data_IF_048106676701
#
_entry.id   IF_048106676701
#
_cell.length_a   1.000
_cell.length_b   1.000
_cell.length_c   1.000
_cell.angle_alpha   90.00
_cell.angle_beta   90.00
_cell.angle_gamma   90.00
#
_symmetry.space_group_name_H-M   'P 1'
#
loop_
_entity.id
_entity.type
_entity.pdbx_description
1 polymer ?
#
# COMPACT_ATOMS: atom_id res chain seq x y z
N UNK A 1 -11.94 -23.17 83.44
CA UNK A 1 -13.19 -23.33 82.45
C UNK A 1 -12.99 -22.45 81.10
N UNK A 2 -12.86 -23.30 79.91
CA UNK A 2 -13.82 -22.68 78.81
C UNK A 2 -13.04 -20.96 78.44
N UNK A 3 -12.50 -20.18 77.57
CA UNK A 3 -12.70 -20.95 76.24
C UNK A 3 -12.25 -19.08 75.63
N UNK A 4 -11.73 -18.76 74.70
CA UNK A 4 -11.63 -18.14 73.48
C UNK A 4 -11.13 -16.40 74.06
N UNK A 5 -10.26 -15.70 72.75
CA UNK A 5 -9.76 -16.36 71.36
C UNK A 5 -8.67 -15.38 71.85
N UNK A 6 -7.45 -15.89 70.99
CA UNK A 6 -6.57 -15.47 70.15
C UNK A 6 -6.85 -14.36 68.88
N UNK A 7 -6.34 -13.42 68.76
CA UNK A 7 -6.33 -12.45 67.55
C UNK A 7 -4.96 -12.06 67.20
N UNK A 8 -4.50 -12.99 66.49
CA UNK A 8 -3.79 -12.44 64.70
C UNK A 8 -4.06 -11.51 64.40
N UNK A 9 -3.74 -10.51 64.08
CA UNK A 9 -2.35 -10.44 63.00
C UNK A 9 -1.87 -8.89 62.99
N UNK A 10 -1.03 -8.61 63.81
CA UNK A 10 0.09 -7.48 62.77
C UNK A 10 0.59 -7.87 61.31
N UNK A 11 0.30 -7.16 60.44
CA UNK A 11 1.34 -7.15 58.99
C UNK A 11 0.19 -6.38 58.18
N UNK A 12 0.25 -5.30 57.93
CA UNK A 12 -0.35 -4.47 57.05
C UNK A 12 0.68 -3.14 57.01
N UNK A 13 1.61 -3.22 57.30
CA UNK A 13 2.73 -1.93 56.53
C UNK A 13 3.77 -2.86 55.34
N UNK A 14 4.29 -1.55 54.25
CA UNK A 14 5.54 -2.58 53.66
C UNK A 14 4.89 -2.71 52.35
N UNK A 15 3.62 -2.99 51.78
CA UNK A 15 3.20 -2.99 50.75
C UNK A 15 2.76 -1.93 49.19
N UNK A 16 3.28 -0.60 49.41
CA UNK A 16 2.90 0.71 48.99
C UNK A 16 3.92 1.05 48.16
N UNK A 17 5.16 0.81 48.10
CA UNK A 17 6.27 1.89 47.37
C UNK A 17 7.00 1.18 46.22
N UNK A 18 6.52 0.27 45.49
CA UNK A 18 6.93 -0.32 44.40
C UNK A 18 6.45 -0.11 43.03
N UNK A 19 5.54 0.53 42.87
CA UNK A 19 4.97 1.11 41.57
C UNK A 19 5.67 2.28 41.34
N UNK A 20 6.68 3.02 41.36
CA UNK A 20 6.97 4.37 40.96
C UNK A 20 8.27 3.77 39.93
N UNK A 21 8.21 4.30 38.42
CA UNK A 21 8.79 3.84 37.36
C UNK A 21 8.90 2.90 36.35
N UNK A 22 7.95 2.22 36.25
CA UNK A 22 7.36 1.54 34.88
C UNK A 22 6.70 2.86 34.06
N UNK A 23 7.89 3.86 33.29
CA UNK A 23 7.66 4.53 32.41
C UNK A 23 6.36 3.93 31.51
N UNK A 24 5.51 4.24 31.29
CA UNK A 24 4.84 3.10 30.56
C UNK A 24 5.56 4.06 29.02
N UNK A 25 6.21 2.85 28.37
CA UNK A 25 6.20 3.16 27.06
C UNK A 25 5.91 2.36 26.80
N UNK A 26 5.10 3.47 25.81
CA UNK A 26 4.09 3.70 24.98
C UNK A 26 4.86 2.35 24.09
N UNK A 27 4.06 1.01 23.52
CA UNK A 27 5.08 0.56 22.49
C UNK A 27 5.98 1.11 21.21
N UNK A 28 7.02 1.17 21.39
CA UNK A 28 7.27 1.49 19.80
C UNK A 28 6.56 0.94 19.08
N UNK A 29 6.14 1.93 18.54
CA UNK A 29 5.48 0.94 17.14
C UNK A 29 6.42 0.51 16.20
N UNK A 30 6.20 -0.97 15.98
CA UNK A 30 7.31 -1.47 15.13
C UNK A 30 7.39 -0.75 13.87
N UNK A 31 8.59 -0.29 13.34
CA UNK A 31 8.52 0.14 11.92
C UNK A 31 7.86 -1.08 10.86
N UNK A 32 6.84 -0.31 10.11
CA UNK A 32 6.73 -1.15 9.05
C UNK A 32 6.97 -0.69 7.54
N UNK A 33 6.81 -1.91 6.55
CA UNK A 33 7.12 -1.88 5.67
C UNK A 33 5.75 -1.54 4.59
N UNK A 34 5.63 0.23 3.93
CA UNK A 34 3.94 0.02 3.03
C UNK A 34 3.99 -0.57 1.92
N UNK A 35 2.84 -1.23 2.06
CA UNK A 35 2.40 -1.97 0.58
C UNK A 35 2.28 -0.85 -0.62
N UNK A 36 3.06 -1.56 -1.39
CA UNK A 36 2.58 -0.73 -2.87
C UNK A 36 1.42 -0.78 -3.72
N UNK A 37 0.53 0.24 -3.92
CA UNK A 37 -0.39 0.22 -4.18
C UNK A 37 -1.27 0.88 -5.41
N UNK A 38 -1.92 0.51 -6.17
CA UNK A 38 -2.64 1.35 -7.20
C UNK A 38 -4.24 1.34 -7.43
N UNK A 39 -4.93 2.56 -6.66
CA UNK A 39 -6.03 2.73 -6.77
C UNK A 39 -6.77 2.78 -8.13
N UNK A 40 -7.27 1.85 -8.57
CA UNK A 40 -8.10 1.26 -9.93
C UNK A 40 -9.17 2.56 -9.80
N UNK A 41 -9.98 2.50 -9.78
CA UNK A 41 -11.62 2.95 -9.36
C UNK A 41 -12.17 3.29 -7.93
N UNK A 42 -13.12 4.16 -7.35
CA UNK A 42 -14.20 4.69 -7.03
C UNK A 42 -15.18 4.88 -7.36
N UNK A 43 -15.84 3.72 -6.92
CA UNK A 43 -16.93 3.71 -8.07
C UNK A 43 -18.98 3.99 -7.08
N UNK A 44 -19.35 5.22 -7.23
CA UNK A 44 -20.45 5.26 -6.82
C UNK A 44 -21.61 5.05 -7.94
N UNK A 45 -22.79 4.80 -7.36
CA UNK A 45 -24.13 4.97 -8.41
C UNK A 45 -24.00 6.29 -9.06
N UNK A 46 -24.79 5.49 -10.38
CA UNK A 46 -25.15 6.88 -11.14
C UNK A 46 -26.43 7.88 -10.64
N UNK A 47 -26.84 7.66 -9.46
CA UNK A 47 -27.55 8.70 -8.80
C UNK A 47 -26.73 9.72 -8.14
N UNK A 48 -25.46 9.30 -7.77
CA UNK A 48 -25.03 10.09 -7.49
C UNK A 48 -23.82 10.97 -8.71
N UNK A 49 -23.35 9.91 -9.14
CA UNK A 49 -22.57 10.54 -10.27
C UNK A 49 -23.55 10.88 -11.33
N UNK A 50 -23.84 12.42 -11.50
CA UNK A 50 -24.64 13.04 -12.37
C UNK A 50 -23.78 14.50 -13.26
N UNK A 51 -24.71 14.35 -13.98
CA UNK A 51 -24.05 15.94 -15.03
C UNK A 51 -23.50 16.70 -14.13
N UNK A 52 -24.07 17.11 -12.61
CA UNK A 52 -23.52 18.21 -12.25
C UNK A 52 -22.82 18.03 -11.13
N UNK A 53 -22.50 16.81 -10.93
CA UNK A 53 -21.66 16.30 -9.99
C UNK A 53 -20.75 14.61 -10.02
N UNK A 54 -19.77 14.68 -9.87
CA UNK A 54 -18.95 13.55 -9.62
C UNK A 54 -18.74 13.12 -8.39
N UNK A 55 -19.39 12.66 -8.15
CA UNK A 55 -19.15 11.53 -6.58
C UNK A 55 -18.05 10.96 -6.49
N UNK A 56 -18.04 9.95 -7.41
CA UNK A 56 -16.88 8.93 -7.55
C UNK A 56 -15.32 9.76 -7.82
N UNK A 57 -15.54 10.57 -8.64
CA UNK A 57 -14.23 11.41 -8.66
C UNK A 57 -13.65 12.28 -7.02
N UNK A 58 -14.74 12.60 -6.56
CA UNK A 58 -14.84 13.34 -5.53
C UNK A 58 -13.73 12.00 -4.33
N UNK A 59 -14.77 11.20 -4.32
CA UNK A 59 -14.35 10.20 -3.19
C UNK A 59 -13.29 9.80 -3.47
N UNK A 60 -12.49 9.34 -4.85
CA UNK A 60 -10.98 9.21 -5.01
C UNK A 60 -9.91 10.30 -4.76
N UNK A 61 -10.68 11.40 -5.01
CA UNK A 61 -9.90 12.15 -4.98
C UNK A 61 -9.09 12.58 -2.88
N UNK A 62 -10.60 12.10 -2.45
CA UNK A 62 -10.50 12.61 -0.96
C UNK A 62 -9.56 10.75 -0.52
N UNK A 63 -9.61 9.85 -0.94
CA UNK A 63 -9.06 8.58 -0.89
C UNK A 63 -7.62 8.41 -0.95
N UNK A 64 -6.96 9.19 -2.00
CA UNK A 64 -5.05 9.28 -1.99
C UNK A 64 -5.18 9.81 -0.55
N UNK A 65 -5.67 11.31 0.29
CA UNK A 65 -5.55 11.64 0.94
C UNK A 65 -5.51 10.80 2.40
N UNK A 66 -6.41 10.03 2.59
CA UNK A 66 -7.02 8.94 3.28
C UNK A 66 -5.54 8.15 3.44
N UNK A 67 -5.16 7.63 2.49
CA UNK A 67 -3.79 6.41 2.36
C UNK A 67 -2.40 7.35 3.06
N UNK A 68 -2.23 8.14 3.25
CA UNK A 68 -0.98 8.65 3.70
C UNK A 68 -1.55 8.81 5.08
N UNK A 69 -2.24 8.82 5.70
CA UNK A 69 -2.37 9.33 7.20
C UNK A 69 -1.93 7.75 7.67
N UNK A 70 -2.64 6.51 7.60
CA UNK A 70 -1.98 5.44 8.24
C UNK A 70 -0.94 4.87 8.02
N UNK A 71 -0.03 5.13 6.88
CA UNK A 71 1.30 4.67 6.38
C UNK A 71 1.29 3.39 6.04
N UNK A 72 0.18 2.47 6.23
CA UNK A 72 0.67 1.05 5.69
C UNK A 72 0.48 0.91 4.21
N UNK A 73 0.55 2.10 3.47
CA UNK A 73 -0.03 2.14 2.14
C UNK A 73 0.81 2.98 1.52
N UNK A 74 1.14 2.78 0.27
CA UNK A 74 1.64 3.87 -0.72
C UNK A 74 0.96 3.77 -2.01
N UNK A 75 0.27 4.80 -2.29
CA UNK A 75 -0.21 4.90 -3.79
C UNK A 75 1.30 5.65 -4.70
N UNK A 76 1.70 4.46 -5.73
CA UNK A 76 2.44 4.79 -6.76
C UNK A 76 1.98 4.45 -8.14
N UNK A 77 1.63 5.91 -8.59
CA UNK A 77 1.50 6.17 -10.15
C UNK A 77 1.91 6.31 -10.82
N UNK A 78 3.28 6.03 -10.60
CA UNK A 78 4.39 6.11 -11.45
C UNK A 78 4.80 4.77 -11.72
N UNK A 79 4.80 3.91 -12.25
CA UNK A 79 5.79 2.42 -12.54
C UNK A 79 6.73 2.61 -13.37
N UNK A 80 8.18 2.56 -13.81
CA UNK A 80 8.86 2.03 -14.85
C UNK A 80 8.38 1.44 -15.67
N UNK A 81 8.04 1.78 -16.83
CA UNK A 81 7.62 0.84 -18.17
C UNK A 81 8.71 0.64 -18.85
N UNK A 82 8.63 -0.60 -19.59
CA UNK A 82 9.64 -1.22 -20.19
C UNK A 82 10.04 0.13 -21.19
N UNK A 83 9.63 0.50 -22.08
CA UNK A 83 9.79 1.92 -23.04
C UNK A 83 11.04 2.87 -22.14
N UNK A 84 10.64 2.87 -20.76
CA UNK A 84 11.27 3.42 -19.91
C UNK A 84 12.46 3.40 -19.60
N UNK A 85 12.89 2.06 -19.35
CA UNK A 85 14.01 1.18 -19.14
C UNK A 85 14.62 1.03 -20.59
N UNK A 86 14.50 1.35 -21.17
CA UNK A 86 15.49 1.25 -22.64
C UNK A 86 16.59 2.42 -22.77
N UNK A 87 17.56 2.10 -22.27
CA UNK A 87 18.67 3.53 -22.37
C UNK A 87 18.65 3.07 -24.05
N UNK A 88 18.42 4.52 -24.38
CA UNK A 88 19.18 4.70 -25.93
C UNK A 88 20.55 4.10 -26.67
N UNK A 89 20.79 3.22 -26.98
CA UNK A 89 21.58 2.60 -27.10
C UNK A 89 22.81 4.19 -27.80
N UNK A 90 23.87 4.44 -27.08
CA UNK A 90 24.64 5.08 -28.48
C UNK A 90 25.14 4.46 -29.48
N UNK A 91 24.65 3.04 -30.07
CA UNK A 91 25.29 2.84 -31.17
C UNK A 91 23.69 2.80 -32.30
N UNK A 92 22.87 3.73 -31.76
CA UNK A 92 21.91 4.15 -33.15
C UNK A 92 22.80 5.31 -34.27
N UNK A 93 23.54 4.83 -34.62
CA UNK A 93 23.96 5.00 -36.17
C UNK A 93 23.69 4.61 -37.40
N UNK A 94 22.58 4.54 -38.16
CA UNK A 94 22.62 4.51 -39.28
C UNK A 94 21.48 4.54 -39.81
N UNK A 95 19.88 4.55 -38.93
CA UNK A 95 19.23 5.06 -39.26
C UNK A 95 19.02 6.71 -39.25
N UNK A 96 19.12 7.41 -41.26
CA UNK A 96 18.91 8.61 -41.11
C UNK A 96 17.64 9.41 -40.47
N UNK A 97 18.44 10.60 -39.73
CA UNK A 97 17.83 11.44 -38.78
C UNK A 97 16.90 12.33 -39.66
N UNK A 98 16.08 12.03 -39.68
CA UNK A 98 14.69 11.86 -40.24
C UNK A 98 13.48 11.28 -39.83
N UNK A 99 13.03 11.72 -38.33
CA UNK A 99 11.42 11.89 -38.28
C UNK A 99 11.41 11.65 -36.82
N UNK A 100 12.07 11.62 -35.82
CA UNK A 100 11.90 11.85 -34.12
C UNK A 100 12.30 13.56 -34.16
N UNK A 101 11.47 14.36 -34.01
CA UNK A 101 11.52 15.82 -33.80
C UNK A 101 12.67 15.36 -32.40
N UNK A 102 13.74 16.77 -32.63
CA UNK A 102 14.45 16.94 -31.53
C UNK A 102 13.37 17.37 -30.16
N UNK A 103 12.49 16.54 -29.75
CA UNK A 103 11.98 17.10 -28.37
C UNK A 103 11.77 16.21 -27.40
N UNK A 104 12.81 16.37 -26.29
CA UNK A 104 13.09 15.83 -25.53
C UNK A 104 12.64 15.02 -25.19
N UNK A 105 13.20 13.45 -25.61
CA UNK A 105 13.44 12.10 -24.56
C UNK A 105 13.74 12.42 -22.98
N UNK A 106 12.63 12.54 -22.46
CA UNK A 106 12.77 13.01 -20.90
C UNK A 106 13.37 11.61 -20.39
N UNK A 107 14.78 10.85 -19.71
CA UNK A 107 15.11 10.42 -19.69
C UNK A 107 14.48 10.00 -18.00
N UNK A 108 13.55 8.51 -18.19
CA UNK A 108 13.42 8.47 -16.82
C UNK A 108 14.02 8.72 -15.56
N UNK A 109 13.63 9.40 -14.37
CA UNK A 109 14.06 9.63 -13.24
C UNK A 109 14.77 8.68 -12.50
N UNK A 110 14.07 7.04 -13.13
CA UNK A 110 14.84 6.11 -12.70
C UNK A 110 15.98 5.75 -13.23
N UNK A 111 15.88 5.69 -14.78
CA UNK A 111 17.22 5.88 -15.61
C UNK A 111 18.27 6.71 -15.19
N UNK A 112 17.87 7.91 -14.90
CA UNK A 112 18.73 9.59 -13.80
C UNK A 112 20.10 8.64 -12.76
N UNK A 113 18.91 8.04 -12.15
CA UNK A 113 19.31 7.79 -10.51
C UNK A 113 20.27 6.35 -11.02
N UNK A 114 19.80 5.28 -11.79
CA UNK A 114 20.60 3.65 -12.34
C UNK A 114 21.79 4.68 -12.53
N UNK A 115 22.18 5.22 -13.35
CA UNK A 115 23.39 5.88 -14.16
C UNK A 115 23.80 6.71 -13.21
N UNK A 116 23.53 7.24 -11.89
CA UNK A 116 24.04 7.93 -10.69
C UNK A 116 25.19 6.60 -10.36
N UNK A 117 24.24 5.73 -9.92
CA UNK A 117 24.89 4.80 -8.50
C UNK A 117 25.58 3.62 -9.88
N UNK A 118 25.87 3.84 -11.25
CA UNK A 118 26.73 2.62 -11.92
C UNK A 118 26.83 3.63 -13.21
N UNK A 119 27.53 4.77 -12.79
CA UNK A 119 28.26 5.31 -14.11
C UNK A 119 28.61 4.52 -15.36
N UNK A 120 29.25 3.59 -15.48
CA UNK A 120 29.93 2.34 -16.26
C UNK A 120 28.74 1.39 -16.61
N UNK A 121 27.63 1.67 -16.34
CA UNK A 121 26.74 0.76 -16.45
C UNK A 121 26.34 0.90 -18.26
N UNK A 122 26.41 0.06 -18.95
CA UNK A 122 25.75 -0.31 -20.47
C UNK A 122 24.28 -0.66 -20.48
N UNK A 123 23.76 0.20 -21.49
CA UNK A 123 22.53 0.21 -21.94
C UNK A 123 21.81 -1.23 -22.09
N UNK A 124 22.86 -2.02 -22.63
CA UNK A 124 22.64 -3.37 -22.69
C UNK A 124 23.06 -4.02 -21.15
N UNK A 125 23.12 -4.33 -19.84
CA UNK A 125 23.02 -4.35 -18.58
C UNK A 125 22.05 -3.56 -18.00
N UNK A 126 21.16 -3.36 -18.14
CA UNK A 126 19.47 -3.35 -17.98
C UNK A 126 18.51 -4.09 -19.09
N UNK A 127 19.02 -5.27 -19.70
CA UNK A 127 17.98 -6.08 -20.52
C UNK A 127 17.15 -6.96 -19.94
N UNK A 128 15.87 -6.46 -19.64
CA UNK A 128 15.03 -6.98 -19.07
C UNK A 128 14.75 -8.52 -19.68
N UNK A 129 14.60 -9.68 -18.87
CA UNK A 129 14.31 -10.66 -20.15
C UNK A 129 12.38 -10.73 -19.85
N UNK A 130 11.93 -10.92 -21.59
CA UNK A 130 10.84 -10.88 -21.86
C UNK A 130 9.84 -11.18 -20.69
N UNK A 131 10.42 -12.55 -20.20
CA UNK A 131 9.44 -13.40 -19.33
C UNK A 131 9.28 -12.56 -18.11
N UNK A 132 10.20 -11.40 -17.43
CA UNK A 132 9.62 -10.84 -16.27
C UNK A 132 9.78 -9.68 -16.16
N UNK A 133 9.90 -8.80 -17.30
CA UNK A 133 10.38 -7.42 -17.77
C UNK A 133 8.66 -6.95 -17.28
N UNK A 134 7.48 -7.46 -17.25
CA UNK A 134 6.21 -6.99 -16.93
C UNK A 134 5.95 -6.71 -15.17
N UNK A 135 7.11 -7.78 -14.67
CA UNK A 135 6.82 -7.99 -12.88
C UNK A 135 7.12 -6.60 -12.49
N UNK A 136 8.10 -5.49 -13.17
CA UNK A 136 8.66 -4.57 -12.48
C UNK A 136 7.35 -3.45 -12.48
N UNK A 137 6.42 -3.29 -13.54
CA UNK A 137 5.56 -2.21 -14.17
C UNK A 137 4.12 -2.02 -13.10
N UNK A 138 4.03 -3.35 -12.17
CA UNK A 138 3.05 -3.39 -11.32
C UNK A 138 2.92 -3.17 -9.90
N UNK A 139 1.95 -2.74 -8.93
CA UNK A 139 1.89 -2.73 -7.61
C UNK A 139 2.23 -3.97 -7.08
N UNK A 140 2.18 -3.97 -5.90
CA UNK A 140 1.67 -5.19 -5.36
C UNK A 140 -0.05 -5.40 -5.11
N UNK A 141 -0.53 -4.32 -4.81
CA UNK A 141 -2.25 -4.67 -5.07
C UNK A 141 -2.87 -3.46 -5.93
N UNK A 142 -3.68 -4.16 -6.79
CA UNK A 142 -5.09 -3.11 -7.43
C UNK A 142 -6.18 -3.06 -6.21
N UNK A 143 -6.03 -1.52 -6.00
CA UNK A 143 -7.54 -1.36 -5.14
C UNK A 143 -8.66 -0.80 -6.00
N UNK A 144 -9.86 -1.58 -5.81
CA UNK A 144 -10.80 -1.12 -6.19
C UNK A 144 -12.00 -0.94 -5.11
N UNK A 145 -13.06 0.52 -4.78
CA UNK A 145 -13.60 0.62 -4.10
C UNK A 145 -15.54 0.79 -4.83
N UNK A 146 -15.86 0.27 -3.67
CA UNK A 146 -17.48 0.96 -4.24
C UNK A 146 -18.31 1.35 -3.22
N UNK A 147 -18.80 2.49 -3.50
CA UNK A 147 -20.38 3.06 -2.64
C UNK A 147 -21.35 2.49 -2.89
N UNK A 148 -21.78 1.40 -1.88
CA UNK A 148 -22.87 0.61 -2.24
C UNK A 148 -24.36 1.58 -1.31
N UNK A 149 -24.36 1.87 -0.94
CA UNK A 149 -25.65 2.94 -0.14
C UNK A 149 -25.01 4.30 0.71
N UNK A 150 -25.89 5.21 -0.04
CA UNK A 150 -25.74 6.27 1.12
C UNK A 150 -27.60 7.15 1.17
N UNK A 151 -27.49 6.81 2.11
CA UNK A 151 -28.63 7.45 3.02
C UNK A 151 -28.87 8.51 3.88
N UNK A 152 -29.35 9.35 3.42
CA UNK A 152 -29.74 9.85 4.52
C UNK A 152 -31.20 10.15 5.25
N UNK A 153 -31.40 10.41 6.69
CA UNK A 153 -32.21 9.81 7.58
C UNK A 153 -33.04 11.16 8.54
N UNK A 154 -34.31 11.38 8.51
CA UNK A 154 -35.11 12.39 8.73
C UNK A 154 -36.31 11.35 10.13
N UNK A 155 -35.88 11.99 11.24
CA UNK A 155 -36.54 11.35 12.49
C UNK A 155 -37.03 9.47 12.08
N UNK A 156 -37.29 9.11 12.73
CA UNK A 156 -38.13 7.41 12.27
C UNK A 156 -39.03 7.05 11.21
N UNK A 157 -39.15 7.87 10.33
CA UNK A 157 -39.91 7.33 9.37
C UNK A 157 -39.37 8.02 7.82
N UNK A 158 -38.44 8.25 7.95
CA UNK A 158 -37.94 9.46 6.34
C UNK A 158 -36.67 8.88 6.34
N UNK A 159 -36.44 7.94 5.10
CA UNK A 159 -35.26 7.81 4.99
C UNK A 159 -34.70 7.92 3.36
N UNK A 160 -34.14 9.00 2.73
CA UNK A 160 -33.75 9.51 1.60
C UNK A 160 -32.54 8.37 1.08
N UNK A 161 -31.92 8.18 0.33
CA UNK A 161 -31.13 7.54 -0.65
C UNK A 161 -30.95 6.63 -1.84
N UNK A 162 -29.90 6.67 -2.26
CA UNK A 162 -29.51 5.24 -2.97
C UNK A 162 -29.63 3.57 -2.58
N UNK A 163 -30.74 3.24 -2.51
CA UNK A 163 -30.23 1.26 -1.64
C UNK A 163 -31.58 0.91 -2.81
N UNK A 164 -31.44 0.57 -3.77
CA UNK A 164 -32.21 0.08 -4.87
C UNK A 164 -34.03 0.25 -4.63
N UNK A 165 -34.42 1.02 -3.79
CA UNK A 165 -35.84 1.52 -3.33
C UNK A 165 -35.99 2.98 -3.64
N UNK A 166 -36.66 3.18 -4.95
CA UNK A 166 -36.97 4.84 -4.69
C UNK A 166 -38.27 5.45 -4.08
N UNK A 167 -37.59 5.70 -2.93
CA UNK A 167 -39.08 6.14 -1.28
C UNK A 167 -39.31 7.36 -2.35
N UNK A 168 -40.46 7.09 -2.88
CA UNK A 168 -41.48 8.70 -2.93
C UNK A 168 -41.50 9.55 -2.11
N UNK A 169 -41.08 10.65 -1.92
CA UNK A 169 -41.17 11.63 -0.85
C UNK A 169 -42.79 12.63 -1.30
N UNK A 170 -43.83 13.08 -0.13
CA UNK A 170 -44.32 13.67 -0.58
C UNK A 170 -43.56 14.98 -0.40
N UNK A 171 -44.77 15.86 -1.50
CA UNK A 171 -43.95 17.16 -1.92
C UNK A 171 -44.00 18.36 -1.68
N UNK A 172 -44.63 18.27 -0.35
CA UNK A 172 -44.25 19.65 0.55
C UNK A 172 -43.37 19.06 2.26
N UNK A 173 -42.87 18.38 2.39
CA UNK A 173 -42.55 17.83 3.21
C UNK A 173 -41.40 18.71 3.68
N UNK A 174 -40.61 19.09 5.14
CA UNK A 174 -39.67 20.30 5.45
C UNK A 174 -38.79 18.51 5.99
N UNK A 175 -38.10 18.68 4.83
CA UNK A 175 -37.09 16.95 5.37
C UNK A 175 -35.81 18.14 6.75
N UNK A 176 -35.77 17.42 7.50
CA UNK A 176 -34.41 17.78 8.76
C UNK A 176 -33.67 16.65 8.72
N UNK A 177 -32.46 16.05 8.52
CA UNK A 177 -31.39 15.18 8.10
C UNK A 177 -31.37 14.88 9.55
N UNK A 178 -31.05 13.78 10.46
CA UNK A 178 -31.05 14.07 11.90
C UNK A 178 -29.59 12.94 11.53
N UNK A 179 -29.75 11.67 10.56
CA UNK A 179 -28.98 11.21 10.11
C UNK A 179 -28.14 10.57 9.09
N UNK A 180 -27.08 10.34 8.69
CA UNK A 180 -26.67 10.27 7.60
C UNK A 180 -25.75 8.90 7.78
N UNK A 181 -25.85 8.19 6.77
CA UNK A 181 -25.05 6.54 6.42
C UNK A 181 -24.96 6.03 5.44
N UNK A 182 -23.14 5.83 5.37
CA UNK A 182 -22.83 5.18 3.85
C UNK A 182 -22.33 3.89 4.02
N UNK A 183 -22.70 3.40 3.11
CA UNK A 183 -21.77 1.80 2.83
C UNK A 183 -21.21 1.66 2.20
N UNK A 184 -19.47 1.17 1.93
CA UNK A 184 -18.97 0.93 1.37
C UNK A 184 -18.10 -0.42 1.21
N UNK A 185 -17.61 -1.05 0.17
CA UNK A 185 -16.81 -2.14 -0.16
C UNK A 185 -15.65 -1.96 -1.08
N UNK A 186 -14.46 -2.48 -0.13
CA UNK A 186 -13.29 -2.30 -1.08
C UNK A 186 -12.82 -3.85 -1.01
N UNK A 187 -11.76 -3.88 -2.50
CA UNK A 187 -11.59 -4.65 -2.96
C UNK A 187 -9.67 -4.70 -3.07
N UNK A 188 -8.85 -5.57 -2.51
CA UNK A 188 -7.63 -5.94 -3.27
C UNK A 188 -7.29 -6.73 -4.08
N UNK A 189 -6.51 -7.08 -5.08
CA UNK A 189 -6.90 -7.75 -6.48
C UNK A 189 -5.14 -7.99 -6.60
N UNK A 190 -4.66 -9.03 -6.68
CA UNK A 190 -3.82 -9.78 -7.00
C UNK A 190 -3.33 -9.04 -8.60
N UNK A 191 -2.12 -8.09 -8.81
CA UNK A 191 -2.13 -7.62 -10.19
C UNK A 191 -1.69 -8.93 -11.43
N UNK A 192 -1.56 -9.84 -11.09
CA UNK A 192 -1.10 -11.19 -12.13
C UNK A 192 -2.41 -11.84 -12.24
N UNK A 193 -3.21 -12.52 -11.30
CA UNK A 193 -4.18 -13.21 -11.10
C UNK A 193 -5.21 -12.65 -11.42
N UNK A 194 -5.83 -11.05 -10.95
CA UNK A 194 -6.88 -10.73 -10.92
C UNK A 194 -7.94 -10.86 -10.07
N UNK A 195 -6.83 -12.25 -9.27
CA UNK A 195 -7.98 -12.90 -8.00
C UNK A 195 -8.04 -11.56 -6.92
N UNK A 196 -8.84 -11.88 -6.29
CA UNK A 196 -9.49 -10.92 -4.87
C UNK A 196 -8.77 -11.55 -3.60
N UNK A 197 -7.68 -10.79 -3.19
CA UNK A 197 -6.91 -11.20 -2.39
C UNK A 197 -7.24 -10.70 -1.09
N UNK A 198 -8.15 -9.34 -0.47
CA UNK A 198 -8.50 -8.94 0.03
C UNK A 198 -10.01 -8.16 0.04
N UNK A 199 -11.05 -8.71 0.94
CA UNK A 199 -12.26 -7.52 1.07
C UNK A 199 -12.53 -7.10 2.36
N UNK A 200 -13.26 -6.21 1.97
CA UNK A 200 -13.91 -5.43 3.31
C UNK A 200 -15.12 -4.38 3.36
N UNK A 201 -16.04 -4.48 4.11
CA UNK A 201 -17.00 -3.37 4.08
C UNK A 201 -16.95 -2.78 4.93
N UNK A 202 -17.08 -1.47 4.76
CA UNK A 202 -17.51 -0.28 6.31
C UNK A 202 -18.38 0.17 6.03
N UNK A 203 -18.86 0.87 7.34
CA UNK A 203 -20.49 2.01 7.86
C UNK A 203 -19.77 2.56 8.12
N UNK A 204 -20.15 4.30 7.84
CA UNK A 204 -20.11 4.79 8.11
C UNK A 204 -20.87 5.98 8.53
N UNK A 205 -21.35 6.94 9.44
CA UNK A 205 -22.23 7.26 10.35
C UNK A 205 -22.27 9.02 10.83
N UNK A 206 -23.00 9.66 10.24
CA UNK A 206 -23.28 11.09 11.21
C UNK A 206 -24.49 10.95 11.74
N UNK A 207 -24.41 11.76 13.34
CA UNK A 207 -25.81 12.03 13.46
C UNK A 207 -25.24 13.49 14.08
N UNK A 208 -26.73 13.98 14.45
CA UNK A 208 -26.55 15.73 14.53
C UNK A 208 -26.64 16.40 14.00
N UNK A 209 -26.71 16.69 12.97
CA UNK A 209 -26.68 18.10 11.90
C UNK A 209 -27.60 19.00 12.88
N UNK A 210 -27.04 20.13 13.06
CA UNK A 210 -27.26 21.76 13.40
C UNK A 210 -28.09 22.28 11.81
N UNK A 211 -27.66 22.04 10.94
CA UNK A 211 -28.21 22.68 10.08
C UNK A 211 -30.14 21.48 9.32
N UNK A 212 -31.12 22.51 9.33
CA UNK A 212 -31.98 22.31 8.87
C UNK A 212 -31.64 23.17 7.05
N UNK A 213 -31.65 22.00 6.28
CA UNK A 213 -32.11 22.09 5.18
C UNK A 213 -33.42 22.03 4.24
N UNK A 214 -34.18 23.53 3.81
CA UNK A 214 -35.22 23.00 3.26
C UNK A 214 -34.73 22.70 1.83
N UNK A 215 -35.35 21.44 1.27
CA UNK A 215 -35.15 20.48 0.14
C UNK A 215 -36.60 21.06 -0.33
N UNK A 216 -36.67 21.78 -1.82
CA UNK A 216 -37.50 21.88 -2.35
C UNK A 216 -37.67 20.82 -3.28
N UNK A 217 -38.65 19.71 -3.51
CA UNK A 217 -38.79 18.45 -3.40
C UNK A 217 -38.97 18.33 -5.28
N UNK A 218 -38.81 19.32 -6.02
CA UNK A 218 -39.25 19.35 -7.35
C UNK A 218 -37.92 18.48 -8.13
N UNK A 219 -36.88 18.45 -8.20
CA UNK A 219 -35.82 17.07 -8.37
C UNK A 219 -34.64 17.34 -7.33
N UNK A 220 -33.86 16.65 -6.64
CA UNK A 220 -33.35 16.28 -5.47
C UNK A 220 -31.89 16.62 -6.22
N UNK A 221 -30.81 17.78 -6.92
CA UNK A 221 -29.77 17.46 -7.31
C UNK A 221 -28.59 17.15 -7.01
N UNK A 222 -27.69 16.59 -6.01
CA UNK A 222 -26.79 16.32 -5.03
C UNK A 222 -25.51 17.06 -6.17
N UNK A 223 -25.46 17.78 -5.71
CA UNK A 223 -24.21 18.72 -5.86
C UNK A 223 -23.38 19.21 -5.16
N UNK A 224 -22.68 19.91 -5.26
CA UNK A 224 -21.45 19.99 -4.36
C UNK A 224 -21.44 20.66 -3.22
N UNK A 225 -22.18 21.63 -3.42
CA UNK A 225 -23.33 22.57 -2.06
C UNK A 225 -23.92 21.30 -0.84
N UNK A 226 -24.88 20.43 -1.49
CA UNK A 226 -25.55 19.74 -0.75
C UNK A 226 -24.29 18.62 -0.35
N UNK A 227 -23.09 18.29 -1.03
CA UNK A 227 -21.96 17.64 -0.53
C UNK A 227 -21.51 17.99 0.24
N UNK A 228 -21.20 19.70 1.06
CA UNK A 228 -20.31 20.15 1.55
C UNK A 228 -21.52 20.44 2.61
N UNK A 229 -22.68 21.02 2.38
CA UNK A 229 -23.25 21.47 3.87
C UNK A 229 -23.63 20.26 4.07
N UNK A 230 -24.13 19.65 4.07
CA UNK A 230 -24.97 18.21 4.67
C UNK A 230 -23.81 17.36 5.07
N UNK A 231 -22.89 17.31 5.71
CA UNK A 231 -21.57 16.59 6.51
C UNK A 231 -21.65 15.12 5.09
N UNK A 232 -21.90 15.28 4.02
CA UNK A 232 -21.74 13.66 3.19
C UNK A 232 -20.42 14.01 3.22
N UNK A 233 -19.59 14.82 3.18
CA UNK A 233 -17.87 14.61 2.78
C UNK A 233 -17.46 14.02 4.22
N UNK A 234 -18.09 14.24 5.07
CA UNK A 234 -17.46 14.20 6.56
C UNK A 234 -17.98 12.44 6.38
N UNK A 235 -18.83 12.02 6.24
CA UNK A 235 -19.17 10.49 6.25
C UNK A 235 -18.66 9.93 5.30
N UNK A 236 -17.95 10.99 4.10
CA UNK A 236 -17.71 10.02 3.14
C UNK A 236 -16.13 9.57 3.47
N UNK A 237 -15.31 10.87 4.10
CA UNK A 237 -14.42 10.66 4.75
C UNK A 237 -14.12 9.55 5.73
N UNK A 238 -15.20 9.75 6.34
CA UNK A 238 -15.01 8.89 7.45
C UNK A 238 -15.09 7.20 7.16
N UNK A 239 -15.88 6.61 6.50
CA UNK A 239 -16.08 5.81 5.32
C UNK A 239 -14.99 5.02 4.65
N UNK A 240 -14.10 5.90 4.15
CA UNK A 240 -13.28 6.16 3.24
C UNK A 240 -11.85 5.41 4.22
N UNK A 241 -11.07 6.26 5.46
CA UNK A 241 -10.96 5.62 6.55
C UNK A 241 -10.72 4.48 6.76
N UNK A 242 -12.37 4.33 7.58
CA UNK A 242 -12.55 3.10 7.98
C UNK A 242 -12.45 2.05 7.17
N UNK A 243 -12.77 1.63 5.65
CA UNK A 243 -12.07 0.95 4.67
C UNK A 243 -11.06 0.46 4.74
N UNK A 244 -10.06 1.72 4.50
CA UNK A 244 -8.71 1.54 4.37
C UNK A 244 -7.94 0.92 5.48
N UNK A 245 -8.21 1.40 6.23
CA UNK A 245 -7.51 1.05 7.78
C UNK A 245 -7.82 -0.78 7.59
N UNK A 246 -9.27 -1.21 8.04
CA UNK A 246 -9.77 -2.03 7.73
C UNK A 246 -9.26 -3.24 6.41
N UNK A 247 -8.79 -2.40 5.33
CA UNK A 247 -8.37 -2.90 4.04
C UNK A 247 -6.64 -3.48 4.44
N UNK A 248 -6.40 -2.71 5.36
CA UNK A 248 -4.69 -2.52 5.77
C UNK A 248 -4.59 -3.77 6.47
N UNK A 249 -5.19 -3.97 7.66
CA UNK A 249 -5.24 -4.96 8.59
C UNK A 249 -5.22 -6.09 7.63
N UNK A 250 -6.77 -6.48 6.89
CA UNK A 250 -7.13 -8.07 6.18
C UNK A 250 -5.49 -8.31 5.30
N UNK A 251 -5.16 -7.10 4.94
CA UNK A 251 -3.85 -7.59 3.79
C UNK A 251 -2.45 -7.58 4.91
N UNK A 252 -2.43 -7.01 5.81
CA UNK A 252 -1.75 -7.09 6.77
C UNK A 252 -1.20 -8.43 7.60
N UNK A 253 -2.60 -9.16 7.70
CA UNK A 253 -2.62 -10.45 8.30
C UNK A 253 -3.03 -11.54 7.28
N UNK A 254 -3.32 -11.37 6.33
CA UNK A 254 -3.71 -12.10 5.34
C UNK A 254 -2.15 -13.47 5.20
N UNK A 255 -2.00 -14.92 5.13
CA UNK A 255 -0.59 -15.39 4.74
C UNK A 255 -0.74 -15.11 3.32
N UNK A 256 0.49 -15.15 2.94
CA UNK A 256 1.01 -15.39 1.45
C UNK A 256 0.82 -13.30 1.17
N UNK A 257 0.23 -12.91 1.50
CA UNK A 257 0.66 -11.24 1.59
C UNK A 257 1.25 -10.59 2.40
N UNK A 258 2.93 -10.87 2.59
CA UNK A 258 3.82 -10.49 3.13
C UNK A 258 4.16 -9.23 1.83
N UNK A 259 4.82 -8.05 2.80
CA UNK A 259 5.86 -7.11 1.86
C UNK A 259 6.46 -7.50 0.69
N UNK A 260 6.43 -7.48 -0.32
CA UNK A 260 7.80 -7.46 -1.21
C UNK A 260 7.78 -6.71 -2.41
N UNK A 261 8.67 -6.65 -3.37
CA UNK A 261 8.64 -6.11 -4.13
C UNK A 261 10.18 -6.79 -5.24
N UNK A 262 10.42 -6.44 -6.38
CA UNK A 262 11.63 -6.90 -7.76
C UNK A 262 12.64 -6.52 -7.67
N UNK A 263 13.59 -6.66 -8.27
CA UNK A 263 15.10 -6.62 -9.03
C UNK A 263 15.25 -6.11 -9.86
N UNK A 264 15.30 -4.52 -10.03
CA UNK A 264 14.96 -3.66 -11.45
C UNK A 264 16.28 -3.45 -12.24
N UNK A 265 17.47 -4.20 -11.22
CA UNK A 265 18.76 -3.94 -11.98
C UNK A 265 19.71 -5.03 -11.29
N UNK A 266 20.57 -5.76 -12.06
CA UNK A 266 21.41 -6.56 -11.38
C UNK A 266 22.54 -6.87 -12.22
N UNK A 267 23.69 -5.99 -11.11
CA UNK A 267 25.01 -6.47 -11.62
C UNK A 267 26.20 -7.48 -10.79
N UNK A 268 27.21 -7.68 -10.64
CA UNK A 268 28.38 -8.40 -10.20
C UNK A 268 27.82 -9.06 -8.39
N UNK A 269 28.00 -7.76 -7.70
CA UNK A 269 27.70 -7.81 -6.31
C UNK A 269 26.54 -6.83 -5.84
N UNK A 270 26.12 -6.42 -6.94
CA UNK A 270 25.35 -5.24 -6.35
C UNK A 270 23.77 -5.31 -7.45
N UNK A 271 23.10 -5.15 -6.54
CA UNK A 271 21.42 -4.90 -7.62
C UNK A 271 20.84 -3.80 -7.40
N UNK A 272 19.23 -3.43 -7.57
CA UNK A 272 18.56 -2.12 -7.56
C UNK A 272 17.43 -2.87 -7.44
N UNK A 273 16.39 -2.72 -6.21
CA UNK A 273 15.01 -2.93 -5.54
C UNK A 273 14.02 -2.28 -6.34
N UNK A 274 12.93 -2.16 -7.00
CA UNK A 274 12.24 -1.73 -6.64
C UNK A 274 11.66 -0.59 -5.74
N UNK A 275 11.05 0.34 -5.19
CA UNK A 275 10.84 0.88 -3.41
C UNK A 275 11.63 1.58 -2.93
N UNK A 276 11.55 2.27 -2.40
CA UNK A 276 12.91 2.96 -1.35
C UNK A 276 12.36 3.84 -0.54
N UNK A 277 12.61 4.87 0.18
CA UNK A 277 12.12 5.37 1.19
C UNK A 277 10.18 6.08 0.93
N UNK A 278 10.06 6.05 0.09
CA UNK A 278 8.18 6.12 0.20
C UNK A 278 8.00 5.27 0.84
N UNK A 279 8.56 3.71 0.35
CA UNK A 279 8.28 2.30 1.04
C UNK A 279 8.67 2.15 2.64
N UNK A 280 9.33 3.24 2.84
CA UNK A 280 9.79 3.22 4.36
C UNK A 280 11.03 2.07 4.37
N UNK A 281 11.50 1.77 3.31
CA UNK A 281 12.82 1.30 3.59
C UNK A 281 14.18 2.24 3.80
N UNK A 282 15.20 1.80 4.58
CA UNK A 282 16.32 2.29 5.19
C UNK A 282 17.48 1.93 4.86
N UNK A 283 18.73 2.43 4.52
CA UNK A 283 20.00 2.23 4.43
C UNK A 283 19.98 1.25 5.56
N UNK A 284 20.94 -0.05 5.43
CA UNK A 284 21.35 -0.98 6.34
C UNK A 284 20.39 -2.08 6.63
N UNK A 285 19.00 -2.39 6.14
CA UNK A 285 17.97 -3.15 5.90
C UNK A 285 18.41 -4.34 5.23
N UNK A 286 18.00 -5.56 5.75
CA UNK A 286 17.98 -6.35 4.84
C UNK A 286 17.34 -7.12 3.97
N UNK A 287 17.53 -7.63 2.67
CA UNK A 287 15.92 -8.12 1.95
C UNK A 287 16.85 -10.06 1.79
N UNK A 288 16.00 -10.55 1.32
CA UNK A 288 16.05 -12.15 0.55
C UNK A 288 15.36 -11.77 -0.78
N UNK A 289 16.23 -12.46 -1.59
CA UNK A 289 15.85 -12.75 -3.09
C UNK A 289 16.21 -14.21 -3.75
N UNK A 290 14.84 -14.08 -4.08
CA UNK A 290 14.10 -15.46 -4.85
C UNK A 290 14.08 -15.34 -6.52
N UNK A 291 14.84 -16.07 -7.24
CA UNK A 291 14.45 -16.60 -8.27
C UNK A 291 13.30 -17.08 -8.71
N UNK A 292 13.00 -16.47 -9.74
CA UNK A 292 11.51 -17.04 -9.67
C UNK A 292 11.20 -17.88 -11.49
N UNK A 293 10.74 -19.08 -11.61
CA UNK A 293 10.41 -19.19 -12.98
C UNK A 293 8.51 -18.75 -12.95
N UNK A 294 8.13 -18.39 -14.12
CA UNK A 294 6.45 -17.99 -14.14
C UNK A 294 6.18 -18.45 -15.81
N UNK A 295 5.02 -19.02 -15.03
CA UNK A 295 4.29 -19.67 -15.75
C UNK A 295 3.23 -18.44 -16.38
N UNK A 296 2.74 -18.48 -17.69
CA UNK A 296 2.21 -17.53 -18.37
C UNK A 296 1.30 -18.27 -19.18
N UNK A 297 -0.09 -17.85 -19.50
CA UNK A 297 -1.19 -17.80 -20.18
C UNK A 297 -1.12 -16.66 -21.19
N UNK A 298 -0.74 -17.66 -22.68
CA UNK A 298 -0.25 -15.96 -23.80
C UNK A 298 0.77 -15.87 -23.51
N UNK A 299 1.44 -14.99 -24.54
CA UNK A 299 2.49 -14.29 -24.48
C UNK A 299 3.04 -13.60 -23.20
N UNK A 300 4.35 -13.93 -22.74
CA UNK A 300 4.47 -13.37 -21.25
C UNK A 300 4.77 -11.85 -21.69
N UNK A 301 4.42 -11.37 -20.29
CA UNK A 301 3.98 -9.54 -20.49
C UNK A 301 3.31 -9.29 -21.36
N UNK A 302 2.78 -9.98 -22.24
CA UNK A 302 1.59 -9.54 -23.39
C UNK A 302 0.20 -8.84 -22.91
N UNK A 303 -0.33 -7.62 -23.54
CA UNK A 303 -1.76 -7.16 -23.36
C UNK A 303 -2.59 -7.89 -22.42
N UNK A 304 -2.79 -9.40 -23.34
CA UNK A 304 -3.84 -10.15 -22.59
C UNK A 304 -3.11 -11.08 -22.17
N UNK A 305 -2.21 -11.30 -21.67
CA UNK A 305 -1.49 -12.05 -21.10
C UNK A 305 -1.54 -12.69 -19.18
N UNK A 306 -2.44 -13.59 -18.84
CA UNK A 306 -2.29 -13.49 -17.34
C UNK A 306 -1.15 -14.87 -17.09
N UNK A 307 -0.68 -14.14 -16.02
CA UNK A 307 0.21 -14.95 -15.02
C UNK A 307 -0.63 -16.41 -14.08
N UNK A 308 0.01 -17.32 -14.88
CA UNK A 308 -0.72 -18.76 -13.80
C UNK A 308 -0.01 -19.72 -12.70
N UNK A 309 1.07 -19.17 -12.76
CA UNK A 309 2.16 -19.71 -11.66
C UNK A 309 3.32 -19.32 -11.80
N UNK A 310 3.89 -19.09 -10.72
CA UNK A 310 5.24 -18.61 -10.33
C UNK A 310 5.93 -19.94 -9.38
N UNK A 311 6.99 -20.17 -9.42
CA UNK A 311 8.09 -20.89 -8.65
C UNK A 311 9.12 -20.68 -8.54
N UNK A 312 10.00 -20.81 -7.32
CA UNK A 312 11.22 -20.52 -6.85
C UNK A 312 12.03 -21.43 -7.33
N UNK A 313 12.91 -20.99 -8.45
CA UNK A 313 13.67 -21.86 -9.20
C UNK A 313 14.21 -23.41 -8.53
N UNK A 314 14.70 -22.94 -7.21
CA UNK A 314 16.10 -23.86 -7.05
C UNK A 314 16.26 -24.04 -5.44
N UNK A 315 15.88 -22.54 -4.76
CA UNK A 315 16.10 -22.80 -2.99
C UNK A 315 16.13 -21.70 -2.17
N UNK A 316 14.43 -22.14 -1.82
CA UNK A 316 13.54 -21.28 -0.75
C UNK A 316 14.37 -21.30 0.46
N UNK A 317 15.11 -22.27 0.97
CA UNK A 317 16.22 -22.50 2.08
C UNK A 317 17.36 -21.53 1.91
N UNK A 318 18.31 -21.59 0.67
CA UNK A 318 19.09 -20.57 0.10
C UNK A 318 19.12 -19.27 -0.72
N UNK A 319 18.22 -18.29 -0.04
CA UNK A 319 18.22 -17.11 -0.95
C UNK A 319 19.06 -16.05 -0.86
N UNK A 320 19.38 -15.13 -2.15
CA UNK A 320 20.44 -13.81 -1.83
C UNK A 320 20.22 -13.27 -0.26
N UNK A 321 21.03 -12.47 -0.08
CA UNK A 321 20.61 -11.71 1.07
C UNK A 321 21.77 -10.88 0.51
N UNK A 322 20.67 -9.71 0.81
CA UNK A 322 21.34 -8.17 0.19
C UNK A 322 20.74 -7.19 0.98
N UNK A 323 22.19 -5.97 1.32
CA UNK A 323 21.66 -4.90 2.58
C UNK A 323 21.58 -3.80 1.37
N UNK A 324 20.75 -2.63 2.07
CA UNK A 324 20.28 -1.81 1.07
C UNK A 324 21.56 -0.50 1.64
N UNK A 325 22.64 -0.18 0.58
CA UNK A 325 23.42 1.15 0.53
C UNK A 325 22.80 1.95 0.62
N UNK A 326 21.86 2.69 0.23
CA UNK A 326 20.90 3.36 -0.77
C UNK A 326 19.90 3.44 -0.95
N UNK A 327 18.88 3.95 0.23
CA UNK A 327 17.08 4.20 -0.26
C UNK A 327 16.79 5.59 -0.85
N UNK A 328 16.66 5.29 -2.30
CA UNK A 328 16.31 6.23 -2.96
C UNK A 328 14.75 6.81 -2.80
N UNK A 329 14.17 7.83 -3.45
CA UNK A 329 12.98 8.13 -3.31
C UNK A 329 11.89 6.82 -3.76
N UNK A 330 12.32 6.00 -5.05
CA UNK A 330 11.57 5.54 -5.69
C UNK A 330 12.07 3.94 -6.01
N UNK A 331 13.60 3.81 -5.49
CA UNK A 331 13.96 2.19 -5.44
C UNK A 331 15.44 2.36 -4.55
N UNK A 332 15.96 1.47 -4.01
CA UNK A 332 17.33 1.29 -3.55
C UNK A 332 18.60 0.14 -4.04
N UNK A 333 19.13 1.06 -3.84
CA UNK A 333 20.71 0.31 -4.30
C UNK A 333 20.90 -0.65 -3.08
N UNK A 334 21.47 -1.81 -3.54
CA UNK A 334 21.80 -2.85 -2.45
C UNK A 334 23.17 -3.53 -2.78
N UNK A 335 24.02 -4.24 -1.88
CA UNK A 335 24.79 -5.27 -2.12
C UNK A 335 24.54 -6.19 -1.68
N UNK A 336 25.48 -7.52 -2.42
CA UNK A 336 24.79 -8.97 -2.10
C UNK A 336 25.87 -9.13 -0.69
N UNK A 337 25.37 -10.11 0.51
CA UNK A 337 26.25 -10.45 1.45
C UNK A 337 26.73 -11.83 1.20
N UNK A 338 25.67 -12.81 0.56
CA UNK A 338 25.96 -14.29 0.24
C UNK A 338 26.18 -14.64 -1.34
N UNK A 339 27.49 -14.17 -1.99
CA UNK A 339 28.04 -14.19 -3.64
C UNK A 339 28.33 -15.34 -3.53
N UNK A 340 27.01 -16.21 -4.71
CA UNK A 340 27.48 -17.37 -5.02
C UNK A 340 27.98 -17.62 -6.26
N UNK A 341 28.98 -18.50 -6.40
CA UNK A 341 29.20 -18.75 -7.83
C UNK A 341 28.73 -19.10 -8.57
N UNK A 342 28.65 -18.89 -9.98
CA UNK A 342 28.30 -19.30 -10.85
C UNK A 342 26.99 -19.04 -11.04
N UNK A 343 25.95 -18.89 -9.96
CA UNK A 343 24.53 -18.14 -10.93
C UNK A 343 24.53 -16.09 -10.24
N UNK A 344 23.83 -16.25 -10.96
CA UNK A 344 23.02 -14.46 -10.79
C UNK A 344 21.76 -14.46 -10.30
N UNK A 345 21.43 -13.02 -9.47
CA UNK A 345 19.94 -12.34 -9.50
C UNK A 345 19.71 -12.05 -11.08
N UNK A 346 18.23 -13.09 -10.83
CA UNK A 346 17.61 -12.38 -12.52
C UNK A 346 16.72 -11.11 -12.03
N UNK A 347 17.02 -10.70 -12.83
CA UNK A 347 16.14 -9.18 -13.36
C UNK A 347 14.27 -9.40 -13.15
N UNK A 348 13.10 -8.84 -12.30
CA UNK A 348 12.16 -9.46 -11.64
C UNK A 348 12.66 -10.52 -10.88
N UNK A 349 13.50 -10.76 -10.03
CA UNK A 349 12.99 -11.91 -8.98
C UNK A 349 12.20 -10.94 -7.88
N UNK A 350 12.07 -12.21 -6.96
CA UNK A 350 10.85 -11.57 -5.88
C UNK A 350 11.81 -11.14 -4.68
N UNK A 351 11.66 -10.35 -4.09
CA UNK A 351 12.59 -9.44 -2.99
C UNK A 351 11.33 -9.56 -1.63
N UNK A 352 11.65 -9.91 -0.50
CA UNK A 352 11.02 -9.92 0.76
C UNK A 352 11.89 -9.30 1.51
N UNK A 353 11.24 -8.79 2.65
CA UNK A 353 12.20 -8.26 3.97
C UNK A 353 12.64 -9.66 4.74
N UNK A 354 13.58 -9.43 5.04
CA UNK A 354 14.70 -9.96 5.62
C UNK A 354 14.52 -9.30 7.34
N UNK A 355 15.55 -8.63 7.64
CA UNK A 355 15.37 -7.84 8.91
C UNK A 355 15.35 -6.29 8.32
N UNK A 356 15.13 -5.72 9.55
CA UNK A 356 14.97 -4.17 9.04
C UNK A 356 16.07 -3.50 10.12
N UNK A 357 16.67 -2.53 9.49
CA UNK A 357 18.20 -2.34 10.01
C UNK A 357 18.76 -2.41 11.69
N UNK A 358 17.69 -1.68 12.69
CA UNK A 358 17.60 -1.81 13.79
C UNK A 358 17.84 -3.16 14.52
N UNK A 359 17.10 -4.18 13.47
CA UNK A 359 17.47 -5.89 14.04
C UNK A 359 18.54 -6.08 13.51
N UNK A 360 19.39 -5.59 12.68
CA UNK A 360 20.47 -6.46 12.16
C UNK A 360 22.08 -5.33 13.21
N UNK A 361 21.59 -4.50 13.63
CA UNK A 361 22.33 -4.02 14.76
C UNK A 361 22.33 -4.93 15.69
N UNK A 362 21.38 -4.36 16.12
CA UNK A 362 21.21 -5.56 17.19
C UNK A 362 21.77 -6.84 17.45
N UNK A 363 21.78 -7.43 16.12
CA UNK A 363 21.92 -8.75 15.91
C UNK A 363 23.56 -8.81 16.19
N UNK A 364 24.05 -7.69 15.60
CA UNK A 364 25.36 -7.67 15.66
C UNK A 364 26.03 -7.62 16.62
N UNK A 365 25.33 -6.51 17.79
CA UNK A 365 26.11 -6.47 19.22
C UNK A 365 25.98 -7.16 19.88
N UNK A 366 24.80 -8.49 19.73
CA UNK A 366 24.90 -9.30 20.82
C UNK A 366 26.22 -10.68 20.06
N UNK A 367 26.21 -10.48 18.56
CA UNK A 367 27.23 -11.68 18.56
C UNK A 367 28.85 -10.81 18.92
N UNK A 368 28.60 -9.97 18.88
CA UNK A 368 30.52 -8.96 19.42
C UNK A 368 30.34 -9.31 21.19
N UNK A 369 29.15 -9.05 21.70
CA UNK A 369 29.45 -9.39 23.23
C UNK A 369 29.66 -10.67 23.61
N UNK A 370 28.96 -12.06 22.84
CA UNK A 370 29.66 -13.42 22.61
C UNK A 370 31.07 -13.44 22.97
N UNK A 371 31.57 -12.43 21.94
CA UNK A 371 32.77 -13.52 21.68
C UNK A 371 33.84 -13.55 23.17
N UNK A 372 34.13 -14.43 23.90
CA UNK A 372 35.29 -14.02 24.78
C UNK A 372 36.72 -13.48 25.29
N UNK A 373 36.29 -12.29 25.92
CA UNK A 373 37.74 -11.87 25.53
C UNK A 373 38.96 -12.86 25.56
N UNK A 374 39.84 -12.82 24.53
CA UNK A 374 40.80 -13.43 24.02
C UNK A 374 42.17 -13.21 25.34
N UNK A 375 42.19 -14.26 26.73
CA UNK A 375 42.84 -14.31 27.40
C UNK A 375 44.41 -14.45 27.32
#
# INVERSE_FOLDING_TARGET
MKSKILHTSVLMACAGFFMSATKCSQPVEQRALKKNIKVMQIEASSFLDNAGFNFSEVAKSQFSGVLFEKNNFFERNVYPSLEDMVLPDQNYFNVKKASLGADKISVSPTVAQIKKWFPQAKSQDLAFSRNSACLISRPQHFIAGKINSLEAYSGAAFQFGFNQSLVQLPIEAKFKMDKMRMDLSFHAYNPWTQQVVGSVNAEAFKKDYSAGFGIDLGIIHIGPEFYRVTGMAEVTLAGLRASVTSLAQKLLSSPGEDWSTRVIYSGDNNIVILGGAELGIKPGDQFKIYNQIHTWHGEACGESSILTGSTVVSDAQDPWIVQIDDAGTLMSKAHILNVKDGSSVDLGALVKLHMYTEQVQALAAAQAEAKPNPK
#
